data_IF_481666684758
#
_entry.id   IF_481666684758
#
_cell.length_a   1.000
_cell.length_b   1.000
_cell.length_c   1.000
_cell.angle_alpha   90.00
_cell.angle_beta   90.00
_cell.angle_gamma   90.00
#
_symmetry.space_group_name_H-M   'P 1'
#
loop_
_entity.id
_entity.type
_entity.pdbx_description
1 polymer ?
#
# COMPACT_ATOMS: atom_id res chain seq x y z
N UNK A 1 17.18 -13.58 19.85
CA UNK A 1 15.88 -13.37 19.29
C UNK A 1 15.26 -12.55 19.69
N UNK A 2 15.75 -10.93 20.30
CA UNK A 2 15.12 -10.12 20.51
C UNK A 2 13.26 -10.70 20.46
N UNK A 3 12.93 -10.57 21.24
CA UNK A 3 11.31 -11.24 21.07
C UNK A 3 10.83 -9.71 20.46
N UNK A 4 9.92 -9.51 19.47
CA UNK A 4 9.30 -7.46 19.09
C UNK A 4 8.49 -7.13 20.22
N UNK A 5 7.36 -7.83 21.11
CA UNK A 5 7.06 -7.89 22.00
C UNK A 5 7.01 -8.01 23.66
N UNK A 6 8.20 -8.08 24.02
CA UNK A 6 8.79 -8.47 25.37
C UNK A 6 8.43 -7.76 26.74
N UNK A 7 7.41 -6.37 25.84
CA UNK A 7 6.84 -5.68 27.12
C UNK A 7 5.47 -5.73 27.28
N UNK A 8 4.73 -6.32 26.25
CA UNK A 8 3.34 -6.62 26.76
C UNK A 8 3.18 -7.35 27.36
N UNK A 9 2.17 -7.11 27.87
CA UNK A 9 1.17 -8.11 29.12
C UNK A 9 0.75 -9.22 28.68
N UNK A 10 0.49 -10.07 28.94
CA UNK A 10 -0.01 -11.70 28.50
C UNK A 10 -1.51 -11.22 27.57
N UNK A 11 -2.68 -10.41 28.28
CA UNK A 11 -3.70 -10.65 27.24
C UNK A 11 -3.17 -9.98 25.76
N UNK A 12 -2.37 -8.78 26.29
CA UNK A 12 -1.92 -8.45 24.24
C UNK A 12 -1.17 -9.68 23.75
N UNK A 13 -0.28 -10.36 24.89
CA UNK A 13 0.75 -11.16 23.71
C UNK A 13 -0.31 -12.23 23.16
N UNK A 14 -1.48 -12.76 23.81
CA UNK A 14 -2.72 -14.08 23.41
C UNK A 14 -3.27 -13.14 22.24
N UNK A 15 -2.99 -11.81 22.72
CA UNK A 15 -4.20 -11.42 21.31
C UNK A 15 -3.56 -11.32 19.70
N UNK A 16 -2.09 -11.31 20.46
CA UNK A 16 -1.24 -10.75 18.33
C UNK A 16 -0.71 -12.43 18.17
N UNK A 17 -1.04 -13.17 19.17
CA UNK A 17 -0.83 -14.67 18.72
C UNK A 17 -2.26 -15.09 18.15
N UNK A 18 -3.40 -14.84 18.62
CA UNK A 18 -4.48 -14.97 18.00
C UNK A 18 -4.54 -14.61 16.71
N UNK A 19 -4.27 -12.81 16.70
CA UNK A 19 -4.23 -12.58 15.55
C UNK A 19 -3.12 -12.91 14.13
N UNK A 20 -2.33 -14.13 14.43
CA UNK A 20 -1.24 -14.04 13.76
C UNK A 20 -1.68 -15.94 13.11
N UNK A 21 -2.10 -16.43 14.30
CA UNK A 21 -2.39 -17.87 13.84
C UNK A 21 -3.58 -18.04 13.76
N UNK A 22 -5.12 -17.04 14.16
CA UNK A 22 -6.33 -17.64 13.74
C UNK A 22 -6.93 -16.47 12.79
N UNK A 23 -6.41 -15.36 13.06
CA UNK A 23 -7.04 -14.32 12.01
C UNK A 23 -5.67 -14.23 10.43
N UNK A 24 -4.96 -14.94 10.59
CA UNK A 24 -3.73 -15.35 9.57
C UNK A 24 -3.39 -13.46 8.68
N UNK A 25 -3.17 -12.79 10.23
CA UNK A 25 -2.43 -11.43 10.13
C UNK A 25 -1.37 -11.43 9.54
N UNK A 26 -1.02 -10.75 8.35
CA UNK A 26 0.84 -10.64 8.35
C UNK A 26 1.43 -9.98 9.70
N UNK A 27 2.56 -10.20 9.69
CA UNK A 27 3.39 -9.77 10.92
C UNK A 27 3.17 -8.20 10.62
N UNK A 28 3.59 -7.42 9.90
CA UNK A 28 3.16 -5.79 9.72
C UNK A 28 2.16 -5.43 10.30
N UNK A 29 0.70 -6.16 10.35
CA UNK A 29 -0.57 -5.60 10.42
C UNK A 29 -0.41 -6.47 12.22
N UNK A 30 -0.09 -7.59 12.60
CA UNK A 30 0.33 -7.38 13.99
C UNK A 30 1.25 -6.07 14.57
N UNK A 31 2.28 -6.22 14.41
CA UNK A 31 3.17 -5.17 14.98
C UNK A 31 2.27 -3.58 14.48
N UNK A 32 1.56 -3.04 13.64
CA UNK A 32 0.93 -1.85 13.76
C UNK A 32 -0.17 -2.37 14.79
N UNK A 33 -1.02 -3.45 15.04
CA UNK A 33 -1.84 -3.47 16.15
C UNK A 33 -1.26 -3.72 17.77
N UNK A 34 0.26 -4.09 17.87
CA UNK A 34 0.53 -3.99 18.85
C UNK A 34 1.15 -2.47 19.33
N UNK A 35 1.44 -1.64 18.18
CA UNK A 35 2.20 -0.12 18.23
C UNK A 35 1.30 0.78 18.63
N UNK A 36 -0.09 0.17 18.14
CA UNK A 36 -1.30 0.80 18.96
C UNK A 36 -1.92 0.87 20.11
N UNK A 37 -1.82 -0.46 20.77
CA UNK A 37 -2.57 -0.84 21.56
C UNK A 37 -1.97 -0.38 22.94
N UNK A 38 -0.14 -0.67 22.82
CA UNK A 38 0.80 -0.14 23.58
C UNK A 38 0.73 1.12 23.46
N UNK A 39 0.41 2.45 22.80
CA UNK A 39 0.25 3.15 22.78
C UNK A 39 -0.99 3.72 23.75
N UNK A 40 -2.27 3.00 23.85
CA UNK A 40 -3.21 3.48 24.78
C UNK A 40 -2.75 3.32 26.18
N UNK A 41 -1.92 1.60 26.41
CA UNK A 41 -1.82 1.22 27.51
C UNK A 41 -0.75 2.35 28.06
N UNK A 42 0.50 2.65 27.43
CA UNK A 42 1.11 3.96 28.27
C UNK A 42 0.29 4.94 28.75
N UNK A 43 -0.94 5.44 27.53
CA UNK A 43 -1.58 6.71 28.07
C UNK A 43 -2.56 5.95 29.32
N UNK A 44 -2.96 4.59 29.56
CA UNK A 44 -3.38 3.92 30.71
C UNK A 44 -3.14 4.64 31.75
N UNK A 45 -1.17 4.22 31.94
CA UNK A 45 -0.40 4.32 33.17
C UNK A 45 -0.22 5.78 33.24
N UNK A 46 -0.01 6.80 32.38
CA UNK A 46 -0.28 8.33 32.77
C UNK A 46 -1.50 9.02 33.41
N UNK A 47 -2.21 8.21 32.64
CA UNK A 47 -3.55 8.76 33.27
C UNK A 47 -4.13 8.14 35.29
N UNK A 48 -3.41 6.64 35.38
CA UNK A 48 -3.60 6.10 36.99
C UNK A 48 -2.09 7.23 37.55
N UNK A 49 -1.88 7.47 37.50
CA UNK A 49 -0.21 8.30 37.72
C UNK A 49 0.56 7.57 37.40
N UNK A 50 0.81 6.29 37.29
CA UNK A 50 1.45 4.86 37.30
C UNK A 50 2.94 5.77 36.16
N UNK A 51 3.05 6.41 35.63
CA UNK A 51 4.11 7.11 34.26
C UNK A 51 3.63 9.12 34.42
N UNK A 52 5.06 9.33 33.94
CA UNK A 52 5.02 10.40 33.75
C UNK A 52 4.38 11.33 32.45
N UNK A 53 3.75 11.68 32.41
CA UNK A 53 2.85 12.59 31.64
C UNK A 53 3.81 13.50 30.09
N UNK A 54 5.50 13.41 30.56
CA UNK A 54 6.30 13.92 29.89
C UNK A 54 6.58 13.34 28.54
N UNK A 55 6.06 14.40 27.04
CA UNK A 55 5.67 13.64 25.90
C UNK A 55 7.62 12.82 25.85
N UNK A 56 8.87 13.71 26.16
CA UNK A 56 9.99 12.99 25.93
C UNK A 56 9.80 11.52 26.07
N UNK A 57 9.40 11.42 28.00
CA UNK A 57 9.66 9.54 28.28
C UNK A 57 8.47 8.78 27.73
N UNK A 58 7.56 9.29 27.23
CA UNK A 58 6.47 8.41 26.83
C UNK A 58 6.62 7.06 25.63
N UNK A 59 8.03 6.90 24.96
CA UNK A 59 8.27 5.89 24.34
C UNK A 59 9.02 5.08 25.27
N UNK A 60 9.53 5.00 26.44
CA UNK A 60 9.89 4.75 27.42
C UNK A 60 9.11 3.81 28.75
N UNK A 61 7.98 4.18 28.46
CA UNK A 61 7.33 3.77 29.12
C UNK A 61 6.72 2.18 28.94
N UNK A 62 7.17 0.94 29.80
CA UNK A 62 6.81 -0.06 30.15
C UNK A 62 5.47 -0.50 30.24
N UNK A 63 5.00 -1.41 29.46
CA UNK A 63 3.62 -1.90 29.40
C UNK A 63 3.29 -3.26 30.26
N UNK A 64 4.53 -4.33 30.66
CA UNK A 64 4.50 -5.67 30.91
C UNK A 64 3.70 -5.73 32.41
N UNK A 65 4.21 -4.98 33.32
CA UNK A 65 3.03 -4.85 34.83
C UNK A 65 1.67 -4.67 34.63
N UNK A 66 0.83 -4.55 33.47
CA UNK A 66 -0.39 -3.94 33.24
C UNK A 66 -0.84 -5.64 33.42
N UNK A 67 -2.26 -5.16 34.68
CA UNK A 67 -2.77 -6.35 35.03
C UNK A 67 -3.95 -6.73 34.26
N UNK A 68 -5.07 -7.69 34.44
CA UNK A 68 -6.34 -8.15 34.00
C UNK A 68 -6.97 -6.89 34.67
N UNK A 69 -7.21 -6.80 35.91
CA UNK A 69 -7.80 -5.32 36.67
C UNK A 69 -7.53 -4.09 36.27
N UNK A 70 -6.12 -4.28 35.26
CA UNK A 70 -6.35 -3.10 34.67
C UNK A 70 -6.94 -2.47 33.47
N UNK A 71 -7.10 -3.64 32.65
CA UNK A 71 -7.69 -3.87 31.64
C UNK A 71 -9.43 -3.48 32.31
N UNK A 72 -9.53 -4.42 32.90
CA UNK A 72 -11.10 -4.80 33.33
C UNK A 72 -11.82 -3.21 33.74
N UNK A 73 -10.97 -2.01 33.88
CA UNK A 73 -11.39 -0.58 34.62
C UNK A 73 -11.47 0.04 33.56
N UNK A 74 -11.11 -0.27 32.07
CA UNK A 74 -11.17 0.77 31.29
C UNK A 74 -12.41 0.56 30.92
N UNK A 75 -12.52 2.19 30.45
CA UNK A 75 -14.21 2.28 29.98
C UNK A 75 -14.32 3.15 28.81
N UNK A 76 -15.41 3.27 28.12
CA UNK A 76 -15.68 4.03 27.28
C UNK A 76 -14.70 5.89 26.86
N UNK A 77 -15.07 5.96 28.24
CA UNK A 77 -14.49 7.24 28.42
C UNK A 77 -12.89 7.85 28.29
N UNK A 78 -11.97 6.90 29.20
CA UNK A 78 -10.45 6.76 28.93
C UNK A 78 -10.17 6.45 27.45
N UNK A 79 -11.21 5.36 26.94
CA UNK A 79 -10.27 5.20 25.32
C UNK A 79 -11.03 7.05 24.62
N UNK A 80 -11.66 7.17 24.77
CA UNK A 80 -12.10 8.76 24.07
C UNK A 80 -11.00 9.69 24.44
N UNK A 81 -10.91 9.86 25.31
CA UNK A 81 -9.75 10.93 26.22
C UNK A 81 -7.98 10.32 25.08
N UNK A 82 -7.74 9.22 25.34
CA UNK A 82 -7.43 8.96 24.55
C UNK A 82 -6.84 9.10 22.98
N UNK A 83 -8.20 9.32 22.45
CA UNK A 83 -8.17 9.44 20.97
C UNK A 83 -8.14 11.35 20.87
N UNK A 84 -8.62 11.76 21.84
CA UNK A 84 -8.09 13.27 21.72
C UNK A 84 -6.73 13.72 22.54
N UNK A 85 -5.90 12.90 23.37
CA UNK A 85 -4.76 13.38 23.27
C UNK A 85 -3.78 12.70 22.44
N UNK A 86 -4.11 11.92 21.68
CA UNK A 86 -3.61 11.30 20.48
C UNK A 86 -3.71 12.64 19.30
N UNK A 87 -4.80 13.23 19.40
CA UNK A 87 -4.92 14.66 18.32
C UNK A 87 -3.83 15.87 18.95
N UNK A 88 -3.93 16.07 19.99
CA UNK A 88 -3.48 17.42 21.06
C UNK A 88 -1.81 17.23 21.01
N UNK A 89 -1.70 15.95 21.69
CA UNK A 89 0.05 16.02 22.05
C UNK A 89 0.56 15.08 20.85
N UNK A 90 -0.03 14.28 20.10
CA UNK A 90 0.81 13.65 19.11
C UNK A 90 0.94 13.90 17.64
N UNK A 91 -0.05 14.78 17.33
CA UNK A 91 -0.29 15.36 15.95
C UNK A 91 -1.19 14.72 15.20
N UNK A 92 -1.67 13.32 15.66
CA UNK A 92 -2.08 12.33 14.74
C UNK A 92 -3.06 12.90 13.73
N UNK A 93 -3.37 12.67 12.27
CA UNK A 93 -4.12 12.97 11.83
C UNK A 93 -5.26 11.93 11.70
N UNK A 94 -6.57 12.59 11.53
CA UNK A 94 -7.93 11.73 11.86
C UNK A 94 -7.65 10.30 11.14
N UNK A 95 -6.81 10.18 10.07
CA UNK A 95 -6.39 8.32 9.73
C UNK A 95 -6.17 7.57 11.05
N UNK A 96 -5.05 8.06 11.22
CA UNK A 96 -3.98 7.92 12.24
C UNK A 96 -4.52 6.85 13.98
N UNK A 97 -5.74 8.69 14.02
CA UNK A 97 -6.58 7.97 15.09
C UNK A 97 -7.35 7.12 14.79
N UNK A 98 -8.13 7.30 13.99
CA UNK A 98 -9.40 6.28 13.52
C UNK A 98 -8.70 4.53 13.16
N UNK A 99 -7.51 4.37 12.83
CA UNK A 99 -6.84 3.31 13.16
C UNK A 99 -6.63 2.98 14.10
N UNK A 100 -6.09 3.58 15.44
CA UNK A 100 -6.08 3.23 16.74
C UNK A 100 -7.09 2.89 17.14
N UNK A 101 -8.57 3.96 17.63
CA UNK A 101 -9.72 3.74 17.63
C UNK A 101 -10.30 1.81 17.12
N UNK A 102 -9.91 1.69 15.75
CA UNK A 102 -10.09 0.71 15.22
C UNK A 102 -9.51 -0.60 16.11
N UNK A 103 -8.14 -0.50 16.11
CA UNK A 103 -7.10 -1.63 16.85
C UNK A 103 -7.94 -1.58 18.49
N UNK A 104 -8.00 -0.61 19.25
CA UNK A 104 -8.62 -0.92 20.34
C UNK A 104 -10.34 -1.56 20.53
N UNK A 105 -11.04 -1.33 19.54
CA UNK A 105 -12.53 -2.03 20.02
C UNK A 105 -11.61 -3.18 19.18
N UNK A 106 -10.75 -3.93 18.13
CA UNK A 106 -10.97 -5.30 17.67
C UNK A 106 -9.87 -6.01 19.37
N UNK A 107 -9.45 -5.51 20.17
CA UNK A 107 -8.81 -6.05 20.98
C UNK A 107 -10.00 -6.35 22.18
N UNK A 108 -10.20 -5.26 22.16
CA UNK A 108 -11.47 -5.26 23.62
C UNK A 108 -12.91 -5.97 23.36
N UNK A 109 -13.55 -6.27 21.44
CA UNK A 109 -14.09 -7.43 20.98
C UNK A 109 -13.58 -8.93 21.62
N UNK A 110 -12.07 -9.08 21.16
CA UNK A 110 -11.17 -10.51 21.10
C UNK A 110 -11.06 -10.62 22.99
N UNK A 111 -11.24 -9.77 23.62
CA UNK A 111 -11.08 -9.66 25.11
C UNK A 111 -12.86 -10.35 25.84
N UNK A 112 -13.40 -9.89 24.83
CA UNK A 112 -15.33 -10.07 25.36
C UNK A 112 -15.51 -11.67 24.66
N UNK A 113 -15.41 -12.02 23.13
CA UNK A 113 -15.84 -12.74 22.68
C UNK A 113 -15.33 -14.25 22.95
N UNK A 114 -13.60 -14.15 23.17
CA UNK A 114 -12.47 -15.21 22.89
C UNK A 114 -11.77 -15.54 24.43
N UNK A 115 -11.79 -14.24 25.45
CA UNK A 115 -11.52 -14.73 26.90
C UNK A 115 -12.66 -14.46 28.23
N UNK A 116 -13.84 -14.15 27.74
CA UNK A 116 -15.00 -13.82 28.29
C UNK A 116 -15.04 -13.22 29.29
N UNK A 117 -13.52 -11.84 29.42
CA UNK A 117 -13.40 -10.51 30.57
C UNK A 117 -14.25 -9.99 30.33
N UNK A 118 -15.27 -9.47 29.45
CA UNK A 118 -16.72 -9.00 29.67
C UNK A 118 -17.77 -9.59 29.24
N UNK A 119 -18.53 -9.29 29.55
CA UNK A 119 -20.07 -9.67 28.94
C UNK A 119 -20.62 -8.93 27.81
N UNK A 120 -20.36 -7.43 27.71
CA UNK A 120 -20.06 -6.46 26.72
C UNK A 120 -19.29 -6.01 26.40
N UNK A 121 -18.66 -5.67 25.25
CA UNK A 121 -17.04 -4.62 25.36
C UNK A 121 -17.76 -3.27 25.50
N UNK A 122 -17.02 -2.88 26.68
CA UNK A 122 -16.56 -1.45 26.78
C UNK A 122 -16.79 -0.26 26.03
N UNK A 123 -16.00 -1.01 24.40
CA UNK A 123 -15.52 -0.03 23.77
C UNK A 123 -16.54 -0.85 22.56
N UNK A 124 -17.49 -0.87 22.86
CA UNK A 124 -18.62 -1.12 21.24
C UNK A 124 -19.22 -0.32 20.77
N UNK A 125 -19.48 0.82 21.57
CA UNK A 125 -20.08 2.48 21.39
C UNK A 125 -18.65 3.22 21.22
N UNK A 126 -17.81 3.30 21.05
CA UNK A 126 -16.23 4.25 21.43
C UNK A 126 -16.66 4.50 19.18
N UNK A 127 -17.22 5.91 19.52
CA UNK A 127 -16.96 6.63 17.89
C UNK A 127 -15.89 6.93 17.31
N UNK A 128 -15.91 6.30 16.52
CA UNK A 128 -14.05 7.33 15.60
C UNK A 128 -14.45 8.07 14.46
N UNK A 129 -13.45 9.19 14.58
CA UNK A 129 -13.07 10.34 13.45
C UNK A 129 -13.28 9.55 12.15
N UNK A 130 -14.35 10.39 11.44
CA UNK A 130 -14.25 9.39 10.13
C UNK A 130 -13.84 10.73 9.22
N UNK A 131 -12.37 9.78 8.47
CA UNK A 131 -11.67 10.48 7.90
C UNK A 131 -12.49 11.04 6.32
N UNK A 132 -12.34 12.15 5.93
CA UNK A 132 -13.28 12.44 4.58
C UNK A 132 -12.80 11.82 3.90
N UNK A 133 -13.01 11.38 3.04
CA UNK A 133 -12.45 10.75 1.22
C UNK A 133 -12.07 12.05 0.95
N UNK A 134 -10.75 11.78 0.77
CA UNK A 134 -10.06 12.72 -0.15
C UNK A 134 -10.09 12.31 -1.20
N UNK A 135 -10.55 13.42 -2.26
CA UNK A 135 -10.39 13.09 -3.59
C UNK A 135 -8.71 12.36 -4.38
N UNK A 136 -9.38 11.36 -4.93
CA UNK A 136 -8.04 10.70 -5.86
C UNK A 136 -7.19 11.40 -6.31
N UNK A 137 -5.87 11.00 -5.87
CA UNK A 137 -4.28 12.16 -6.61
C UNK A 137 -4.13 11.38 -7.24
N UNK A 138 -4.18 11.07 -8.61
CA UNK A 138 -3.53 10.75 -10.00
C UNK A 138 -2.53 11.43 -10.82
N UNK A 139 -1.41 11.10 -11.38
CA UNK A 139 -0.70 11.81 -12.36
C UNK A 139 -1.74 12.15 -13.96
N UNK A 140 -2.26 12.60 -14.29
CA UNK A 140 -2.11 12.92 -16.06
C UNK A 140 -1.58 11.86 -16.42
N UNK A 141 -2.30 11.94 -18.36
CA UNK A 141 -1.01 11.41 -18.82
C UNK A 141 -0.11 12.25 -19.28
N UNK A 142 -0.06 13.56 -19.39
CA UNK A 142 0.85 14.18 -19.83
C UNK A 142 1.76 14.09 -18.67
N UNK A 143 1.39 14.42 -17.54
CA UNK A 143 2.32 14.56 -16.35
C UNK A 143 3.18 13.02 -16.05
N UNK A 144 2.68 11.92 -16.47
CA UNK A 144 2.81 10.36 -16.62
C UNK A 144 4.17 10.39 -17.50
N UNK A 145 4.03 10.91 -18.88
CA UNK A 145 4.65 10.79 -19.78
C UNK A 145 6.17 11.33 -19.54
N UNK A 146 5.59 12.80 -18.92
CA UNK A 146 6.60 14.03 -18.01
C UNK A 146 7.69 13.23 -17.15
N UNK A 147 7.17 12.47 -16.53
CA UNK A 147 7.83 11.73 -15.41
C UNK A 147 8.87 10.35 -16.04
N UNK A 148 8.34 9.74 -17.12
CA UNK A 148 9.40 8.99 -17.42
C UNK A 148 10.29 9.74 -18.49
N UNK A 149 9.89 10.83 -19.24
CA UNK A 149 11.01 11.73 -20.11
C UNK A 149 12.14 12.17 -19.32
N UNK A 150 11.77 12.66 -17.84
CA UNK A 150 12.87 13.24 -16.68
C UNK A 150 13.81 12.27 -15.86
N UNK A 151 13.64 11.28 -16.28
CA UNK A 151 14.39 9.92 -15.33
C UNK A 151 15.47 10.37 -15.87
N UNK A 152 16.38 10.61 -14.74
CA UNK A 152 17.95 11.29 -14.85
C UNK A 152 18.27 10.87 -13.40
N UNK A 153 18.28 9.58 -13.44
CA UNK A 153 19.17 8.69 -11.92
C UNK A 153 20.57 8.00 -12.55
N UNK A 154 21.29 7.55 -12.07
CA UNK A 154 22.15 6.87 -12.07
C UNK A 154 22.50 5.33 -12.44
N UNK A 155 20.59 4.81 -11.89
CA UNK A 155 20.27 3.40 -12.74
C UNK A 155 19.52 3.44 -13.55
N UNK A 156 19.45 4.67 -14.35
CA UNK A 156 18.27 5.09 -15.14
C UNK A 156 17.43 3.98 -15.63
N UNK A 157 18.30 2.67 -16.43
CA UNK A 157 17.20 1.66 -17.15
C UNK A 157 16.57 0.48 -16.27
N UNK A 158 17.10 0.79 -14.76
CA UNK A 158 16.38 0.11 -14.23
C UNK A 158 15.15 0.68 -13.26
N UNK A 159 15.25 2.25 -13.48
CA UNK A 159 14.22 3.15 -12.60
C UNK A 159 13.42 3.47 -13.39
N UNK A 160 13.63 3.50 -14.98
CA UNK A 160 12.72 3.63 -16.27
C UNK A 160 11.54 2.18 -15.85
N UNK A 161 12.47 1.18 -16.35
CA UNK A 161 11.87 -0.01 -16.36
C UNK A 161 10.90 -0.07 -14.68
N UNK A 162 11.02 -0.09 -13.59
CA UNK A 162 10.08 0.25 -12.50
C UNK A 162 8.88 1.22 -12.59
N UNK A 163 9.10 2.43 -13.18
CA UNK A 163 8.19 3.59 -13.41
C UNK A 163 7.35 3.32 -14.51
N UNK A 164 7.36 2.15 -15.55
CA UNK A 164 7.01 2.13 -16.51
C UNK A 164 6.39 1.12 -16.05
N UNK A 165 6.48 0.05 -15.17
CA UNK A 165 5.70 -1.02 -14.91
C UNK A 165 4.68 -0.41 -13.31
N UNK A 166 5.18 0.16 -12.78
CA UNK A 166 3.71 0.86 -11.94
C UNK A 166 2.67 1.44 -12.84
N UNK A 167 3.07 2.54 -13.45
CA UNK A 167 2.10 3.19 -14.46
C UNK A 167 1.57 2.49 -15.52
N UNK A 168 1.78 1.56 -15.94
CA UNK A 168 1.19 0.42 -17.39
C UNK A 168 0.35 -0.64 -16.28
N UNK A 169 1.22 -1.56 -15.80
CA UNK A 169 0.87 -2.86 -14.90
C UNK A 169 -0.14 -2.42 -13.73
N UNK A 170 -0.36 -1.25 -12.81
CA UNK A 170 -0.35 -0.77 -11.83
C UNK A 170 -0.12 -2.02 -10.54
N UNK A 171 0.66 -2.71 -10.40
CA UNK A 171 1.57 -3.16 -9.73
C UNK A 171 1.73 -2.76 -8.10
N UNK A 172 1.39 -3.70 -7.15
CA UNK A 172 1.61 -2.67 -5.85
C UNK A 172 3.14 -2.71 -5.67
N UNK A 173 3.79 -2.00 -4.53
CA UNK A 173 5.03 -1.56 -3.88
C UNK A 173 5.96 -3.04 -3.65
N UNK A 174 5.13 -4.08 -3.09
CA UNK A 174 5.61 -5.36 -2.56
C UNK A 174 5.88 -6.49 -3.71
N UNK A 175 4.65 -6.39 -4.64
CA UNK A 175 4.76 -7.23 -6.01
C UNK A 175 5.68 -6.91 -6.56
N UNK A 176 6.19 -5.48 -6.93
CA UNK A 176 7.68 -5.15 -7.95
C UNK A 176 8.34 -5.57 -7.22
N UNK A 177 8.52 -5.11 -5.75
CA UNK A 177 10.14 -5.61 -5.11
C UNK A 177 10.38 -7.37 -5.45
N UNK A 178 9.23 -7.88 -5.20
CA UNK A 178 9.01 -9.21 -5.30
C UNK A 178 9.24 -10.05 -6.52
N UNK A 179 9.36 -9.07 -7.61
CA UNK A 179 9.19 -10.18 -9.18
C UNK A 179 10.67 -10.64 -8.79
N UNK A 180 10.77 -11.76 -9.65
CA UNK A 180 11.88 -12.82 -10.26
C UNK A 180 11.79 -12.73 -11.53
N UNK A 181 13.21 -13.30 -11.90
CA UNK A 181 13.58 -13.30 -13.37
C UNK A 181 12.60 -14.30 -14.08
N UNK A 182 12.14 -15.34 -13.31
CA UNK A 182 11.53 -16.50 -13.97
C UNK A 182 9.76 -16.03 -13.33
N UNK A 183 9.28 -15.03 -13.32
CA UNK A 183 7.90 -14.01 -13.14
C UNK A 183 7.36 -13.42 -14.56
N UNK A 184 8.58 -13.47 -15.41
CA UNK A 184 8.41 -13.43 -16.81
C UNK A 184 8.60 -14.35 -17.61
N UNK A 185 7.25 -14.52 -18.60
CA UNK A 185 7.88 -15.15 -19.66
C UNK A 185 6.73 -14.28 -20.95
N UNK A 186 7.43 -15.28 -22.15
CA UNK A 186 7.68 -14.95 -23.36
C UNK A 186 6.30 -16.62 -23.84
N UNK A 187 5.37 -16.39 -24.35
CA UNK A 187 4.41 -16.98 -25.44
C UNK A 187 4.81 -17.20 -26.62
N UNK A 188 4.69 -17.58 -27.72
CA UNK A 188 4.32 -17.40 -28.96
C UNK A 188 3.28 -18.67 -29.56
N UNK A 189 1.89 -17.97 -29.69
CA UNK A 189 1.25 -18.79 -29.74
C UNK A 189 1.25 -19.75 -31.66
N UNK A 190 0.03 -20.37 -31.87
CA UNK A 190 0.24 -21.03 -33.29
C UNK A 190 0.46 -20.34 -34.65
N UNK A 191 0.19 -19.06 -34.40
CA UNK A 191 -0.37 -18.04 -35.82
C UNK A 191 1.35 -16.90 -35.14
N UNK A 192 2.23 -16.92 -34.66
CA UNK A 192 3.19 -16.53 -34.35
C UNK A 192 3.41 -15.23 -33.32
N UNK A 193 1.92 -15.52 -33.33
CA UNK A 193 1.93 -13.96 -31.85
C UNK A 193 2.69 -13.95 -30.42
N UNK A 194 3.21 -13.14 -30.63
CA UNK A 194 4.07 -13.42 -29.19
C UNK A 194 3.41 -12.46 -27.93
N UNK A 195 3.26 -13.26 -26.76
CA UNK A 195 2.52 -12.93 -25.73
C UNK A 195 3.64 -12.73 -24.43
N UNK A 196 3.42 -11.39 -23.73
CA UNK A 196 4.52 -11.41 -22.73
C UNK A 196 3.40 -11.71 -21.18
N UNK A 197 3.58 -12.56 -20.61
CA UNK A 197 3.07 -11.98 -19.45
C UNK A 197 3.89 -12.19 -17.88
N UNK A 198 3.21 -11.56 -17.19
CA UNK A 198 4.15 -11.35 -15.30
C UNK A 198 2.85 -12.10 -14.40
N UNK A 199 4.16 -12.83 -14.10
CA UNK A 199 3.33 -13.73 -12.82
C UNK A 199 3.44 -12.74 -11.56
N UNK A 200 2.40 -12.32 -10.71
CA UNK A 200 2.72 -11.49 -9.47
C UNK A 200 1.69 -12.24 -8.35
N UNK A 201 2.64 -12.34 -7.29
CA UNK A 201 1.72 -12.75 -6.16
C UNK A 201 1.55 -11.97 -4.92
N UNK A 202 0.17 -11.76 -4.87
CA UNK A 202 -0.56 -10.73 -4.18
C UNK A 202 -0.99 -11.04 -2.82
N UNK A 203 -1.34 -10.33 -2.09
CA UNK A 203 -1.77 -10.00 -0.52
C UNK A 203 -2.28 -12.24 -0.48
N UNK A 204 -2.10 -13.07 0.61
CA UNK A 204 -2.30 -13.85 0.98
C UNK A 204 -2.17 -15.15 -0.16
N UNK A 205 -0.97 -14.91 -0.86
CA UNK A 205 -0.30 -15.91 -1.96
C UNK A 205 -1.19 -16.04 -2.94
N UNK A 206 -2.33 -15.43 -3.33
CA UNK A 206 -2.89 -15.38 -4.01
C UNK A 206 -2.07 -14.64 -5.62
N UNK A 207 -1.86 -15.75 -6.39
CA UNK A 207 -1.26 -14.96 -8.32
C UNK A 207 -2.39 -14.70 -8.77
N UNK A 208 -1.41 -14.21 -9.82
CA UNK A 208 -2.32 -13.51 -10.83
C UNK A 208 -2.00 -13.20 -12.14
N UNK A 209 -1.57 -13.21 -13.10
CA UNK A 209 -1.04 -12.69 -14.53
C UNK A 209 -1.75 -11.53 -15.10
N UNK A 210 -0.72 -10.57 -15.17
CA UNK A 210 -0.79 -9.75 -15.99
C UNK A 210 -0.24 -9.60 -17.36
N UNK A 211 -0.84 -9.08 -18.28
CA UNK A 211 -0.22 -8.96 -19.63
C UNK A 211 0.97 -8.02 -20.36
N UNK A 212 1.86 -7.94 -20.14
CA UNK A 212 2.86 -6.94 -20.78
C UNK A 212 2.37 -6.25 -22.17
N UNK A 213 2.36 -4.72 -21.86
CA UNK A 213 1.98 -4.43 -23.20
C UNK A 213 3.48 -4.06 -23.96
N UNK A 214 3.70 -3.50 -25.07
CA UNK A 214 5.04 -3.12 -26.06
C UNK A 214 6.15 -2.31 -25.25
N UNK A 215 5.45 -1.10 -24.47
CA UNK A 215 6.51 -0.48 -23.07
C UNK A 215 7.16 -1.15 -22.29
N UNK A 216 6.17 -2.07 -21.64
CA UNK A 216 6.75 -2.77 -20.26
C UNK A 216 8.04 -3.89 -21.42
N UNK A 217 7.03 -4.30 -22.02
CA UNK A 217 8.35 -4.97 -22.78
C UNK A 217 9.58 -4.47 -23.37
N UNK A 218 9.79 -3.59 -23.97
CA UNK A 218 10.54 -2.58 -24.13
C UNK A 218 11.66 -2.23 -23.12
N UNK A 219 10.91 -1.59 -21.73
CA UNK A 219 11.86 -1.14 -20.52
C UNK A 219 12.31 -2.52 -20.01
N UNK A 220 12.00 -3.50 -19.98
CA UNK A 220 12.25 -5.04 -19.15
C UNK A 220 13.53 -5.58 -20.07
N UNK A 221 13.43 -5.45 -21.57
CA UNK A 221 14.40 -5.74 -22.28
C UNK A 221 15.56 -4.41 -22.33
N UNK A 222 15.50 -3.38 -22.25
CA UNK A 222 16.75 -2.58 -22.08
C UNK A 222 16.67 -2.47 -20.84
N UNK A 223 16.57 -2.72 -19.62
CA UNK A 223 16.97 -3.00 -18.35
C UNK A 223 18.26 -4.15 -18.52
N UNK A 224 17.76 -5.31 -19.27
CA UNK A 224 18.41 -6.24 -19.42
C UNK A 224 19.64 -6.59 -19.89
N UNK A 225 19.55 -5.76 -21.28
CA UNK A 225 20.85 -5.37 -22.08
C UNK A 225 21.85 -5.24 -21.88
N UNK A 226 23.21 -5.27 -22.31
CA UNK A 226 24.10 -4.43 -22.30
C UNK A 226 23.97 -3.84 -22.95
N UNK A 227 24.57 -2.53 -22.17
CA UNK A 227 24.67 -1.06 -23.17
C UNK A 227 25.89 -1.09 -24.22
N UNK A 228 25.09 -1.19 -25.24
CA UNK A 228 25.91 -1.26 -26.50
C UNK A 228 26.80 0.92 -26.52
N UNK A 229 27.39 1.05 -25.69
CA UNK A 229 27.51 2.29 -25.45
C UNK A 229 29.18 2.45 -25.06
N UNK A 230 29.84 2.86 -25.77
CA UNK A 230 31.44 3.10 -25.32
C UNK A 230 31.84 3.20 -23.97
N UNK A 231 32.85 2.28 -23.78
CA UNK A 231 33.71 2.03 -22.44
C UNK A 231 32.84 2.18 -20.90
N UNK A 232 31.36 2.18 -20.82
CA UNK A 232 30.62 2.36 -19.68
C UNK A 232 30.51 0.72 -19.26
N UNK A 233 30.86 0.42 -18.11
CA UNK A 233 30.14 -1.01 -17.23
C UNK A 233 28.81 -1.68 -17.21
N UNK A 234 28.16 -1.94 -17.48
CA UNK A 234 26.86 -2.71 -17.29
C UNK A 234 26.15 -1.84 -15.79
N UNK A 235 26.62 -1.64 -14.90
CA UNK A 235 26.89 -0.77 -13.76
C UNK A 235 26.29 0.30 -13.84
N UNK A 236 27.08 0.99 -14.90
CA UNK A 236 26.85 2.46 -15.26
C UNK A 236 26.19 2.99 -16.05
N UNK A 237 25.67 2.39 -17.04
CA UNK A 237 24.62 2.22 -17.84
C UNK A 237 23.02 1.54 -17.41
N UNK A 238 23.16 1.41 -15.39
CA UNK A 238 21.63 1.12 -15.15
C UNK A 238 21.11 -0.05 -15.21
N UNK A 239 22.05 -1.11 -16.54
CA UNK A 239 21.68 -2.30 -16.33
C UNK A 239 21.26 -3.55 -15.33
N UNK A 240 20.48 -4.46 -15.39
CA UNK A 240 20.78 -5.73 -14.66
C UNK A 240 22.03 -5.93 -14.80
N UNK A 241 23.02 -6.73 -13.60
CA UNK A 241 24.07 -7.52 -13.30
C UNK A 241 23.31 -8.84 -13.23
N UNK A 242 23.35 -9.61 -14.74
CA UNK A 242 23.00 -11.20 -15.24
C UNK A 242 23.84 -11.90 -14.11
N UNK A 243 25.13 -11.51 -13.92
CA UNK A 243 26.09 -12.48 -13.07
C UNK A 243 25.31 -12.52 -11.27
N UNK A 244 24.93 -11.73 -10.95
CA UNK A 244 23.93 -11.63 -9.61
C UNK A 244 23.61 -12.78 -9.74
N UNK A 245 23.73 -13.60 -8.24
CA UNK A 245 23.64 -14.51 -7.30
C UNK A 245 22.13 -14.45 -7.08
N UNK A 246 21.04 -14.27 -7.71
CA UNK A 246 19.62 -13.91 -7.50
C UNK A 246 18.45 -14.01 -8.59
N UNK A 247 17.69 -14.38 -8.52
CA UNK A 247 16.39 -14.36 -9.25
C UNK A 247 15.44 -13.33 -9.00
N UNK A 248 16.13 -12.15 -8.54
CA UNK A 248 15.29 -10.94 -8.27
C UNK A 248 15.48 -10.45 -9.37
N UNK A 249 14.26 -9.84 -9.80
CA UNK A 249 14.51 -8.75 -11.05
C UNK A 249 14.91 -7.64 -11.19
N UNK A 250 14.23 -6.66 -10.57
CA UNK A 250 15.16 -5.40 -9.80
C UNK A 250 16.52 -5.55 -9.11
N UNK A 251 17.68 -5.52 -8.92
CA UNK A 251 18.41 -5.35 -8.08
C UNK A 251 19.08 -3.85 -7.56
N UNK A 252 19.54 -4.10 -6.51
CA UNK A 252 20.42 -2.97 -5.49
C UNK A 252 21.41 -2.71 -6.43
N UNK A 253 22.47 -1.79 -5.77
CA UNK A 253 23.72 -1.80 -6.34
C UNK A 253 24.78 -2.80 -5.67
N UNK A 254 24.19 -3.53 -4.76
CA UNK A 254 24.71 -4.75 -3.66
C UNK A 254 24.34 -6.07 -5.10
N UNK A 255 24.25 -5.94 -5.72
CA UNK A 255 23.54 -6.85 -6.51
C UNK A 255 22.84 -7.70 -5.51
N UNK A 256 21.80 -7.62 -4.71
CA UNK A 256 20.98 -7.91 -3.99
C UNK A 256 19.42 -7.71 -4.17
N UNK A 257 18.53 -8.25 -4.47
CA UNK A 257 16.89 -7.61 -4.55
C UNK A 257 16.64 -6.21 -4.36
N UNK A 258 16.23 -5.36 -5.13
CA UNK A 258 16.16 -3.68 -4.40
C UNK A 258 14.74 -4.50 -3.28
N UNK A 259 15.28 -2.83 -1.91
CA UNK A 259 14.31 -3.08 -1.07
C UNK A 259 13.20 -2.01 -1.11
N UNK A 260 11.88 -2.04 -0.73
CA UNK A 260 10.58 -1.34 -0.54
C UNK A 260 11.33 0.06 -0.65
N UNK A 261 11.84 0.38 0.56
CA UNK A 261 12.67 2.24 0.66
C UNK A 261 13.23 2.49 -0.50
N UNK A 262 14.01 1.55 -1.29
CA UNK A 262 14.78 2.20 -2.12
C UNK A 262 14.07 2.65 -3.55
N UNK A 263 13.10 1.78 -3.67
CA UNK A 263 11.93 1.93 -4.50
C UNK A 263 10.75 3.28 -4.66
N UNK A 264 10.53 3.26 -3.17
CA UNK A 264 9.77 4.79 -2.55
C UNK A 264 10.80 5.95 -3.45
N UNK A 265 12.20 5.64 -2.71
CA UNK A 265 12.94 6.92 -2.89
C UNK A 265 13.18 7.25 -4.41
N UNK A 266 13.40 6.24 -5.39
CA UNK A 266 13.35 6.37 -7.08
C UNK A 266 12.07 6.96 -7.14
N UNK A 267 10.83 6.93 -6.90
CA UNK A 267 9.59 7.70 -7.14
C UNK A 267 9.55 8.61 -6.80
N UNK A 268 10.20 8.96 -5.87
CA UNK A 268 10.09 10.80 -4.92
C UNK A 268 11.67 11.21 -6.07
N UNK A 269 12.10 10.78 -6.44
CA UNK A 269 13.45 11.44 -6.90
C UNK A 269 12.90 11.71 -8.64
N UNK A 270 12.03 10.88 -8.96
CA UNK A 270 11.69 11.85 -10.28
C UNK A 270 10.30 12.16 -9.86
N UNK A 271 9.55 12.24 -9.12
CA UNK A 271 8.59 13.06 -8.98
C UNK A 271 9.12 14.39 -8.77
N UNK A 272 10.13 14.41 -7.98
CA UNK A 272 11.01 16.02 -7.75
C UNK A 272 11.27 16.13 -8.98
N UNK A 273 12.49 15.74 -10.03
CA UNK A 273 12.52 15.90 -11.12
C UNK A 273 11.63 16.52 -12.20
N UNK A 274 10.58 15.74 -12.25
CA UNK A 274 9.13 16.74 -13.10
C UNK A 274 8.05 17.53 -11.88
N UNK A 275 8.94 18.36 -11.29
CA UNK A 275 8.14 18.84 -10.68
C UNK A 275 6.62 19.07 -9.63
N UNK A 276 7.00 17.34 -8.99
CA UNK A 276 5.61 17.28 -8.79
C UNK A 276 5.37 16.82 -7.65
N UNK A 277 6.82 17.16 -6.94
CA UNK A 277 6.98 16.63 -5.50
C UNK A 277 6.08 17.21 -4.59
N UNK A 278 5.43 18.47 -4.46
CA UNK A 278 4.35 18.94 -3.92
C UNK A 278 3.10 18.34 -4.18
N UNK A 279 2.87 17.99 -4.63
CA UNK A 279 1.15 17.04 -5.21
C UNK A 279 0.95 15.95 -4.25
N UNK A 280 1.81 15.47 -3.13
CA UNK A 280 1.76 14.30 -2.42
C UNK A 280 1.34 12.68 -3.17
N UNK A 281 1.91 12.90 -3.72
CA UNK A 281 2.57 11.70 -4.62
C UNK A 281 2.88 10.23 -4.28
N UNK A 282 2.77 9.28 -4.78
CA UNK A 282 3.56 8.53 -3.88
C UNK A 282 3.26 6.79 -4.63
N UNK A 283 3.72 5.88 -4.63
CA UNK A 283 4.29 4.65 -5.38
C UNK A 283 2.55 3.97 -4.97
N UNK A 284 2.22 4.14 -4.04
CA UNK A 284 0.53 4.34 -4.45
C UNK A 284 -0.06 4.82 -5.25
N UNK A 285 -0.08 5.69 -5.29
CA UNK A 285 -0.92 6.97 -6.42
C UNK A 285 -0.33 6.80 -7.90
N UNK A 286 1.08 6.33 -8.34
CA UNK A 286 1.39 5.51 -9.42
C UNK A 286 0.20 4.50 -9.84
N UNK A 287 -0.16 3.56 -8.81
CA UNK A 287 -1.10 2.27 -8.85
C UNK A 287 -2.10 3.51 -8.98
N UNK A 288 -2.92 3.94 -8.55
CA UNK A 288 -4.24 4.91 -8.90
C UNK A 288 -3.96 4.87 -10.29
N UNK A 289 -2.98 6.08 -10.56
CA UNK A 289 -2.69 6.65 -11.54
C UNK A 289 -2.93 5.55 -13.08
N UNK A 290 -2.51 4.82 -13.22
CA UNK A 290 -2.66 3.19 -14.31
C UNK A 290 -4.29 2.84 -14.36
N UNK A 291 -4.56 2.81 -13.14
CA UNK A 291 -6.10 2.07 -12.85
C UNK A 291 -6.83 3.62 -13.55
N UNK A 292 -7.11 4.99 -13.15
CA UNK A 292 -7.53 5.44 -13.62
C UNK A 292 -7.33 5.94 -15.25
N UNK A 293 -6.04 6.22 -15.71
CA UNK A 293 -5.65 6.52 -17.05
C UNK A 293 -6.64 5.21 -18.00
N UNK A 294 -6.09 3.72 -17.69
CA UNK A 294 -6.96 2.70 -18.06
C UNK A 294 -8.38 2.69 -18.37
N UNK A 295 -9.03 3.00 -16.68
CA UNK A 295 -10.47 3.35 -17.06
C UNK A 295 -11.17 4.88 -17.66
N UNK A 296 -10.18 5.70 -17.96
CA UNK A 296 -10.81 6.61 -18.97
C UNK A 296 -10.72 6.42 -20.03
N UNK A 297 -9.60 5.50 -20.46
CA UNK A 297 -9.77 4.78 -21.74
C UNK A 297 -10.79 3.66 -22.40
N UNK A 298 -11.46 4.00 -21.43
CA UNK A 298 -12.88 3.04 -21.83
C UNK A 298 -12.97 1.18 -21.27
N UNK A 299 -11.78 0.99 -20.63
CA UNK A 299 -11.37 -0.42 -20.29
C UNK A 299 -13.05 -0.16 -18.93
N UNK A 300 -12.94 -1.74 -18.98
CA UNK A 300 -14.59 -1.70 -18.06
C UNK A 300 -13.40 -2.09 -16.24
N UNK A 301 -14.77 -1.74 -15.70
CA UNK A 301 -14.59 -1.92 -14.16
C UNK A 301 -14.00 -3.10 -13.86
N UNK A 302 -14.46 -4.37 -14.42
CA UNK A 302 -14.41 -5.51 -13.53
C UNK A 302 -13.11 -6.14 -14.55
N UNK A 303 -12.52 -5.90 -15.69
CA UNK A 303 -11.44 -5.90 -16.03
C UNK A 303 -10.17 -5.35 -15.05
N UNK A 304 -10.31 -4.24 -14.72
CA UNK A 304 -9.87 -3.52 -14.23
C UNK A 304 -9.25 -3.85 -12.66
N UNK A 305 -10.34 -4.82 -11.88
CA UNK A 305 -10.26 -5.48 -10.64
C UNK A 305 -9.55 -6.77 -10.66
N UNK A 306 -9.82 -7.37 -11.99
CA UNK A 306 -8.70 -8.58 -12.24
C UNK A 306 -7.43 -7.94 -12.74
N UNK A 307 -7.12 -7.30 -13.31
CA UNK A 307 -5.80 -6.63 -13.76
C UNK A 307 -5.13 -6.73 -12.14
N UNK A 308 -5.55 -5.60 -11.64
CA UNK A 308 -5.39 -4.96 -10.20
C UNK A 308 -4.72 -5.80 -9.29
N UNK A 309 -5.85 -6.80 -8.84
CA UNK A 309 -5.55 -8.01 -7.97
C UNK A 309 -6.68 -7.10 -7.00
N UNK A 310 -7.57 -6.95 -7.34
CA UNK A 310 -8.81 -6.04 -6.05
C UNK A 310 -9.30 -7.35 -5.71
N UNK A 311 -9.34 -7.49 -3.73
CA UNK A 311 -10.23 -8.41 -3.21
C UNK A 311 -11.82 -7.40 -3.33
N UNK A 312 -12.11 -6.75 -3.15
CA UNK A 312 -13.38 -5.93 -3.26
C UNK A 312 -13.44 -5.30 -4.15
N UNK A 313 -14.93 -4.89 -4.48
CA UNK A 313 -15.33 -4.27 -5.39
C UNK A 313 -15.17 -2.39 -5.46
N UNK A 314 -15.34 -2.27 -4.03
CA UNK A 314 -15.15 -1.12 -3.31
C UNK A 314 -14.00 -0.47 -3.61
N UNK A 315 -12.68 -1.15 -4.05
CA UNK A 315 -11.59 -0.32 -4.30
C UNK A 315 -11.48 0.10 -5.24
N UNK A 316 -12.12 -0.33 -6.26
CA UNK A 316 -11.90 -0.36 -7.94
C UNK A 316 -13.15 1.45 -7.69
N UNK A 317 -14.03 0.85 -6.88
CA UNK A 317 -15.38 2.03 -7.13
C UNK A 317 -14.19 3.77 -6.77
N UNK A 318 -13.19 3.69 -6.40
CA UNK A 318 -12.42 4.83 -6.56
C UNK A 318 -12.30 5.86 -7.48
N UNK A 319 -12.50 4.90 -8.57
CA UNK A 319 -11.87 4.98 -9.98
C UNK A 319 -12.98 5.69 -10.84
N UNK A 320 -14.14 5.52 -10.54
CA UNK A 320 -15.43 5.55 -11.30
C UNK A 320 -15.88 6.90 -10.76
N UNK A 321 -15.51 8.25 -10.60
CA UNK A 321 -15.48 9.63 -10.83
C UNK A 321 -16.05 9.66 -12.02
N UNK A 322 -17.58 9.35 -12.66
CA UNK A 322 -17.69 9.55 -14.12
C UNK A 322 -17.15 11.73 -13.81
N UNK A 323 -16.36 11.65 -15.24
CA UNK A 323 -16.13 12.85 -15.90
C UNK A 323 -17.58 13.01 -16.49
N UNK A 324 -17.72 14.59 -16.26
CA UNK A 324 -19.04 15.04 -17.22
C UNK A 324 -19.01 14.45 -18.29
N UNK A 325 -17.67 14.70 -19.16
CA UNK A 325 -17.45 13.95 -20.36
C UNK A 325 -18.18 12.49 -20.88
N UNK A 326 -17.58 11.79 -20.09
CA UNK A 326 -17.90 10.17 -19.77
C UNK A 326 -19.82 9.96 -19.53
N UNK A 327 -20.18 11.08 -18.66
CA UNK A 327 -21.79 11.36 -18.46
C UNK A 327 -22.30 11.40 -19.89
N UNK A 328 -21.72 12.58 -20.31
CA UNK A 328 -22.14 12.94 -21.84
C UNK A 328 -21.95 11.97 -23.33
N UNK A 329 -20.97 11.41 -23.10
CA UNK A 329 -20.81 9.96 -23.82
C UNK A 329 -21.60 9.35 -23.91
N UNK A 330 -22.15 8.87 -22.41
CA UNK A 330 -23.07 7.74 -22.53
C UNK A 330 -24.57 7.91 -22.82
N UNK A 331 -24.90 9.34 -22.87
CA UNK A 331 -26.23 9.59 -22.93
C UNK A 331 -26.55 9.79 -24.62
N UNK A 332 -25.62 10.12 -24.87
CA UNK A 332 -25.31 10.16 -26.51
C UNK A 332 -24.97 8.77 -26.88
N UNK A 333 -24.86 7.58 -26.40
CA UNK A 333 -24.93 6.66 -26.84
C UNK A 333 -26.13 5.64 -26.34
N UNK A 334 -26.95 6.40 -25.53
CA UNK A 334 -28.74 5.30 -25.57
C UNK A 334 -29.24 5.75 -26.97
N UNK A 335 -29.49 4.38 -27.36
CA UNK A 335 -30.20 4.06 -28.76
C UNK A 335 -31.34 5.23 -29.07
N UNK A 336 -32.13 5.49 -28.08
CA UNK A 336 -33.15 6.82 -28.02
C UNK A 336 -32.78 8.55 -27.90
N UNK A 337 -31.13 8.47 -28.10
CA UNK A 337 -30.70 9.87 -28.59
C UNK A 337 -31.20 10.26 -29.71
N UNK A 338 -31.22 9.47 -30.57
CA UNK A 338 -31.36 10.42 -31.84
C UNK A 338 -33.25 10.40 -32.28
N UNK A 339 -34.18 9.63 -31.50
CA UNK A 339 -35.51 9.84 -32.13
C UNK A 339 -35.65 11.36 -32.01
N UNK A 340 -35.92 11.49 -33.30
CA UNK A 340 -36.43 12.96 -33.57
C UNK A 340 -38.13 12.80 -33.22
N UNK A 341 -38.60 13.33 -32.69
CA UNK A 341 -40.20 13.53 -32.61
C UNK A 341 -40.24 14.15 -33.56
N UNK A 342 -41.14 13.10 -35.30
CA UNK A 342 -41.77 13.46 -36.59
C UNK A 342 -43.00 13.55 -35.62
N UNK A 343 -42.94 15.30 -36.05
CA UNK A 343 -44.09 16.36 -36.25
C UNK A 343 -44.62 16.41 -37.14
#
# INVERSE_FOLDING_TARGET
MTNKYDDAPKLLKDYLVYLQLVKNRSELTVLNYYTDIRSFLRFYKIKQGRASDNPAEFQDIKISDITESDIKSVDLMLAQDFLIYTKNEKDNHPQARYRKGVALRQFFKYLTNNKGIFEVSPLANLELPSPKPALPKYLTLDESIEMLQNINTPDQKRDYCIITFFLNCGIRLSELVGINMSDIRCSRDSSGHESWTLKVLGKGSKERIVYLNDACIQAYLDYLSPAETDNKTRAEAGCRDMTAKTDALFLSRRNTRISNRRVQQIVEECLKASGLDNRGLSVHKLRHTAATLMYQNGVDVRVLKEVLGHENLNTTQIYTHISNDQMQSAMSKNPLAELKNKK
#
